data_IF_001964537852
#
_entry.id   IF_001964537852
#
_cell.length_a   1.000
_cell.length_b   1.000
_cell.length_c   1.000
_cell.angle_alpha   90.00
_cell.angle_beta   90.00
_cell.angle_gamma   90.00
#
_symmetry.space_group_name_H-M   'P 1'
#
loop_
_entity.id
_entity.type
_entity.pdbx_description
1 polymer ?
#
# COMPACT_ATOMS: atom_id res chain seq x y z
N UNK A 1 -19.14 12.88 -13.82
CA UNK A 1 -17.61 12.70 -14.05
C UNK A 1 -16.46 13.14 -12.63
N UNK A 2 -16.06 12.09 -12.31
CA UNK A 2 -15.05 12.55 -10.76
C UNK A 2 -14.13 13.09 -11.37
N UNK A 3 -13.79 14.81 -11.57
CA UNK A 3 -12.63 15.11 -12.02
C UNK A 3 -11.58 15.17 -11.23
N UNK A 4 -10.05 14.87 -11.55
CA UNK A 4 -9.03 15.63 -10.97
C UNK A 4 -8.42 14.20 -10.01
N UNK A 5 -8.86 13.18 -9.19
CA UNK A 5 -8.23 12.14 -8.63
C UNK A 5 -7.16 11.49 -8.84
N UNK A 6 -6.37 11.34 -8.56
CA UNK A 6 -4.92 10.64 -8.60
C UNK A 6 -5.05 9.53 -7.69
N UNK A 7 -5.16 8.44 -8.87
CA UNK A 7 -4.95 6.92 -7.50
C UNK A 7 -3.88 6.07 -7.97
N UNK A 8 -3.03 5.56 -7.33
CA UNK A 8 -1.73 4.79 -7.77
C UNK A 8 -2.14 3.34 -6.98
N UNK A 9 -2.08 2.28 -7.99
CA UNK A 9 -2.00 0.51 -7.86
C UNK A 9 -1.28 0.00 -7.20
N UNK A 10 -0.71 -0.12 -5.97
CA UNK A 10 0.67 -0.34 -5.50
C UNK A 10 0.03 -2.46 -5.16
N UNK A 11 1.03 -3.31 -5.47
CA UNK A 11 0.70 -4.52 -5.63
C UNK A 11 1.51 -4.92 -4.15
N UNK A 12 0.31 -5.94 -3.53
CA UNK A 12 0.43 -6.30 -2.09
C UNK A 12 1.12 -7.85 -2.00
N UNK A 13 1.76 -8.12 -3.45
CA UNK A 13 2.37 -9.45 -3.16
C UNK A 13 4.03 -9.48 -2.76
N UNK A 14 4.49 -10.72 -2.39
CA UNK A 14 6.15 -10.89 -2.29
C UNK A 14 5.74 -12.01 -3.03
N UNK A 15 7.60 -12.53 -3.41
CA UNK A 15 7.87 -13.86 -4.27
C UNK A 15 7.71 -14.68 -3.13
N UNK A 16 7.09 -16.22 -3.20
CA UNK A 16 7.62 -17.31 -2.56
C UNK A 16 8.78 -17.58 -2.66
N UNK A 17 9.64 -17.61 -3.04
CA UNK A 17 11.36 -17.73 -3.00
C UNK A 17 11.79 -17.39 -1.65
N UNK A 18 11.10 -16.02 -0.96
CA UNK A 18 11.75 -15.73 0.63
C UNK A 18 11.00 -16.09 1.75
N UNK A 19 9.72 -17.39 1.40
CA UNK A 19 8.94 -17.85 2.32
C UNK A 19 8.24 -16.83 2.99
N UNK A 20 8.48 -17.22 4.97
CA UNK A 20 7.92 -16.41 6.06
C UNK A 20 8.56 -14.96 6.18
N UNK A 21 10.28 -15.18 5.80
CA UNK A 21 10.95 -14.27 5.61
C UNK A 21 10.78 -12.91 4.89
N UNK A 22 9.95 -13.24 3.80
CA UNK A 22 9.42 -12.08 2.51
C UNK A 22 7.92 -11.57 3.13
N UNK A 23 7.69 -11.70 4.33
CA UNK A 23 7.04 -10.88 4.42
C UNK A 23 7.20 -9.26 5.35
N UNK A 24 8.38 -9.27 5.69
CA UNK A 24 8.61 -8.24 6.37
C UNK A 24 8.93 -7.09 5.96
N UNK A 25 10.15 -7.47 4.52
CA UNK A 25 10.16 -6.98 3.47
C UNK A 25 9.64 -5.95 2.05
N UNK A 26 8.68 -7.06 2.14
CA UNK A 26 7.29 -7.01 1.32
C UNK A 26 6.07 -5.99 1.88
N UNK A 27 6.22 -5.88 3.61
CA UNK A 27 5.36 -5.35 4.15
C UNK A 27 6.37 -3.70 3.87
N UNK A 28 7.73 -3.78 4.09
CA UNK A 28 8.34 -2.29 4.21
C UNK A 28 8.69 -1.42 2.80
N UNK A 29 8.32 -2.52 1.57
CA UNK A 29 8.34 -2.25 0.43
C UNK A 29 6.91 -1.38 -0.04
N UNK A 30 5.68 -1.82 0.74
CA UNK A 30 4.61 -1.21 0.37
C UNK A 30 4.20 -0.14 1.52
N UNK A 31 4.63 -0.25 2.43
CA UNK A 31 4.81 1.16 3.22
C UNK A 31 5.38 2.39 3.05
N UNK A 32 6.62 2.18 2.32
CA UNK A 32 7.68 3.16 1.28
C UNK A 32 6.53 3.57 0.21
N UNK A 33 6.10 2.46 -0.69
CA UNK A 33 5.38 2.98 -2.02
C UNK A 33 3.93 3.59 -1.38
N UNK A 34 3.62 3.51 -0.34
CA UNK A 34 2.14 4.27 -0.18
C UNK A 34 2.58 5.23 0.41
N UNK A 35 4.07 5.95 1.31
CA UNK A 35 4.76 7.01 1.23
C UNK A 35 4.80 8.15 0.55
N UNK A 36 6.10 7.63 -0.47
CA UNK A 36 6.24 8.47 -1.77
C UNK A 36 4.63 8.66 -2.08
N UNK A 37 3.82 7.78 -2.56
CA UNK A 37 2.69 8.06 -3.57
C UNK A 37 1.50 9.30 -2.87
N UNK A 38 1.83 9.11 -1.28
CA UNK A 38 1.17 9.99 -0.56
C UNK A 38 2.15 11.26 -0.79
N UNK A 39 3.47 11.72 -0.99
CA UNK A 39 4.26 12.66 -1.12
C UNK A 39 3.82 13.20 -2.66
N UNK A 40 3.81 12.41 -3.17
CA UNK A 40 3.62 13.10 -4.71
C UNK A 40 2.01 13.28 -5.22
N UNK A 41 1.22 13.41 -4.18
CA UNK A 41 0.40 13.46 -3.86
C UNK A 41 -0.89 12.90 -4.62
N UNK A 42 -0.69 11.60 -4.58
CA UNK A 42 -1.86 11.09 -4.94
C UNK A 42 -2.97 10.76 -3.73
N UNK A 43 -3.79 10.90 -4.04
CA UNK A 43 -5.14 10.78 -3.02
C UNK A 43 -6.50 9.47 -2.87
N UNK A 44 -5.88 8.42 -3.58
CA UNK A 44 -6.35 7.21 -3.71
C UNK A 44 -5.34 6.05 -4.08
N UNK A 45 -4.87 5.21 -2.56
CA UNK A 45 -4.23 4.08 -2.92
C UNK A 45 -5.03 3.11 -3.24
N UNK A 46 -4.47 2.43 -4.38
CA UNK A 46 -5.53 0.81 -4.36
C UNK A 46 -4.89 -0.26 -4.55
N UNK A 47 -4.55 -0.87 -3.32
CA UNK A 47 -3.67 -2.18 -2.77
C UNK A 47 -3.99 -3.15 -3.80
N UNK A 48 -3.38 -3.99 -4.62
CA UNK A 48 -4.05 -5.04 -5.59
C UNK A 48 -3.16 -6.14 -5.19
N UNK A 49 -3.37 -7.28 -4.63
CA UNK A 49 -3.09 -8.64 -4.50
C UNK A 49 -3.44 -9.60 -6.16
N UNK A 50 -4.36 -8.81 -6.98
CA UNK A 50 -4.39 -9.61 -8.29
C UNK A 50 -3.25 -10.45 -9.17
N UNK A 51 -1.91 -9.76 -8.64
CA UNK A 51 -0.61 -10.80 -9.11
C UNK A 51 -0.06 -11.84 -8.17
N UNK A 52 -1.57 -12.62 -7.53
CA UNK A 52 -1.32 -13.56 -6.60
C UNK A 52 -0.71 -14.68 -7.69
N UNK A 53 0.12 -15.51 -7.62
CA UNK A 53 0.12 -17.01 -7.79
C UNK A 53 0.96 -17.59 -7.57
N UNK A 54 1.74 -19.02 -8.04
CA UNK A 54 2.68 -20.01 -7.78
C UNK A 54 3.38 -19.86 -7.23
N UNK A 55 4.04 -18.60 -7.88
CA UNK A 55 5.75 -17.69 -7.59
C UNK A 55 5.44 -16.12 -6.22
N UNK A 56 4.14 -16.01 -6.32
CA UNK A 56 3.65 -15.08 -5.16
C UNK A 56 2.74 -14.94 -4.44
N UNK A 57 3.12 -14.77 -3.23
CA UNK A 57 2.00 -14.55 -2.16
C UNK A 57 1.60 -13.46 -2.20
N UNK A 58 0.17 -13.29 -1.86
CA UNK A 58 -0.92 -12.33 -1.52
C UNK A 58 -0.24 -11.70 0.04
N UNK A 59 -0.07 -10.85 0.35
CA UNK A 59 -0.13 -9.87 1.89
C UNK A 59 -1.76 -9.95 1.66
N UNK A 60 -2.18 -10.38 3.56
CA UNK A 60 -3.12 -10.22 4.01
C UNK A 60 -3.75 -9.21 3.61
N UNK A 61 -4.87 -8.88 3.02
CA UNK A 61 -5.43 -7.17 2.61
C UNK A 61 -5.26 -6.45 4.24
N UNK A 62 -6.07 -6.89 5.30
CA UNK A 62 -6.28 -5.99 6.67
C UNK A 62 -5.02 -5.89 6.98
N UNK A 63 -4.32 -6.29 7.03
CA UNK A 63 -2.75 -6.26 7.37
C UNK A 63 -1.81 -5.37 6.72
N UNK A 64 -1.82 -5.26 5.56
CA UNK A 64 -1.19 -4.27 4.37
C UNK A 64 -2.03 -3.46 4.60
N UNK A 65 -3.28 -2.77 5.02
CA UNK A 65 -4.07 -1.62 5.26
C UNK A 65 -3.26 -1.47 6.62
N UNK A 66 -3.17 -2.22 7.34
CA UNK A 66 -2.65 -1.74 9.17
C UNK A 66 -1.20 -1.29 9.26
N UNK A 67 -0.75 -2.08 8.36
CA UNK A 67 1.00 -1.32 8.10
C UNK A 67 1.20 0.00 7.58
N UNK A 68 0.34 0.16 6.29
CA UNK A 68 0.06 1.49 6.17
C UNK A 68 0.07 2.18 6.46
N UNK A 69 -1.63 2.11 7.29
CA UNK A 69 -2.07 3.34 8.30
C UNK A 69 -1.37 3.11 9.48
N UNK A 70 -0.72 2.89 9.76
CA UNK A 70 0.04 3.10 10.79
C UNK A 70 1.68 3.51 10.47
N UNK A 71 2.11 3.66 9.54
CA UNK A 71 3.04 4.32 8.56
C UNK A 71 2.61 5.11 8.37
N UNK A 72 2.11 5.69 7.84
CA UNK A 72 1.71 7.27 7.13
C UNK A 72 0.98 8.10 8.90
N UNK A 73 0.37 7.21 9.74
CA UNK A 73 0.16 7.89 11.17
C UNK A 73 1.28 8.61 11.62
N UNK A 74 2.54 7.60 11.45
CA UNK A 74 3.62 8.19 11.68
C UNK A 74 4.70 8.93 11.27
N UNK A 75 4.46 8.68 9.51
CA UNK A 75 5.20 9.81 8.71
C UNK A 75 4.45 11.28 9.02
N UNK A 76 3.40 11.36 9.29
CA UNK A 76 2.33 12.50 9.35
C UNK A 76 2.63 12.96 10.65
N UNK A 77 3.05 12.63 11.71
CA UNK A 77 3.52 13.53 12.79
C UNK A 77 4.89 14.46 12.43
N UNK A 78 5.44 14.21 11.92
CA UNK A 78 6.81 14.64 10.92
C UNK A 78 6.23 15.56 10.19
N UNK A 79 5.18 15.47 9.28
CA UNK A 79 4.62 16.20 8.09
C UNK A 79 3.37 16.81 8.81
N UNK A 80 3.88 17.35 8.84
CA UNK A 80 2.20 18.85 9.28
C UNK A 80 2.11 19.08 8.24
N UNK A 81 0.36 18.69 7.92
CA UNK A 81 -0.08 18.51 6.26
C UNK A 81 -0.07 17.58 5.49
N UNK A 82 -1.32 16.70 5.76
CA UNK A 82 -1.95 16.62 4.27
C UNK A 82 -3.42 15.97 5.51
N UNK A 83 -4.18 16.83 4.97
CA UNK A 83 -5.61 17.07 5.51
C UNK A 83 -6.12 16.27 4.11
N UNK A 84 -5.70 14.65 3.80
CA UNK A 84 -6.38 14.82 2.71
C UNK A 84 -6.67 13.11 2.88
N UNK A 85 -8.35 12.78 3.04
CA UNK A 85 -9.30 11.39 2.87
C UNK A 85 -8.02 10.54 1.93
N UNK A 86 -7.68 9.55 2.64
CA UNK A 86 -6.35 8.85 1.68
C UNK A 86 -7.38 7.74 1.36
N UNK A 87 -8.44 7.09 0.69
CA UNK A 87 -9.01 6.20 0.02
C UNK A 87 -8.29 5.18 0.19
N UNK A 88 -8.10 3.97 0.84
CA UNK A 88 -7.67 2.75 0.58
C UNK A 88 -8.69 1.81 0.03
N UNK A 89 -8.60 1.31 -1.65
CA UNK A 89 -9.73 0.64 -2.26
C UNK A 89 -8.84 -0.71 -2.34
N UNK A 90 -9.69 -2.09 -2.09
CA UNK A 90 -9.08 -2.87 -1.91
C UNK A 90 -9.27 -3.75 -3.28
N UNK A 91 -8.60 -4.33 -4.26
CA UNK A 91 -9.36 -4.95 -5.68
C UNK A 91 -7.88 -6.41 -5.42
N UNK A 92 -9.44 -7.22 -4.98
CA UNK A 92 -8.93 -8.45 -4.95
C UNK A 92 -9.40 -9.43 -6.40
N UNK A 93 -8.46 -10.26 -6.77
CA UNK A 93 -8.40 -11.94 -7.30
C UNK A 93 -9.42 -12.48 -6.95
#
# INVERSE_FOLDING_TARGET
MYKGWRSKVIDTTFPVRYGVKGLVPGLDRICCEACTAALDGYQILVLSDRNASKDNVPISSPLAVGAIHQCLIRHRLRMKVCKKKLLISLNFA
#
